data_IF_536326304503
#
_entry.id   IF_536326304503
#
_cell.length_a   1.000
_cell.length_b   1.000
_cell.length_c   1.000
_cell.angle_alpha   90.00
_cell.angle_beta   90.00
_cell.angle_gamma   90.00
#
_symmetry.space_group_name_H-M   'P 1'
#
loop_
_entity.id
_entity.type
_entity.pdbx_description
1 polymer ?
#
# COMPACT_ATOMS: atom_id res chain seq x y z
N UNK A 1 -17.74 -7.41 8.04
CA UNK A 1 -16.66 -8.23 8.63
C UNK A 1 -16.04 -7.13 10.06
N UNK A 2 -14.83 -7.52 10.04
CA UNK A 2 -14.44 -7.06 11.87
C UNK A 2 -14.14 -5.50 11.42
N UNK A 3 -14.62 -4.47 11.95
CA UNK A 3 -14.24 -2.72 12.08
C UNK A 3 -12.98 -2.73 12.23
N UNK A 4 -11.90 -3.94 12.95
CA UNK A 4 -10.52 -3.89 12.64
C UNK A 4 -9.57 -4.35 11.73
N UNK A 5 -10.47 -5.03 10.35
CA UNK A 5 -9.99 -5.34 9.37
C UNK A 5 -10.17 -4.41 8.16
N UNK A 6 -11.42 -4.03 8.63
CA UNK A 6 -11.65 -2.71 7.97
C UNK A 6 -10.80 -1.46 7.59
N UNK A 7 -10.88 -1.33 8.57
CA UNK A 7 -10.22 0.25 9.21
C UNK A 7 -8.72 -0.30 8.37
N UNK A 8 -8.19 -1.38 8.53
CA UNK A 8 -6.60 -1.29 7.66
C UNK A 8 -6.81 -1.69 6.81
N UNK A 9 -7.67 -2.11 5.98
CA UNK A 9 -8.33 -1.93 4.21
C UNK A 9 -8.69 -0.76 4.18
N UNK A 10 -9.32 -0.14 4.14
CA UNK A 10 -9.72 1.26 4.13
C UNK A 10 -8.61 2.39 4.20
N UNK A 11 -7.58 2.28 5.30
CA UNK A 11 -6.13 3.30 5.15
C UNK A 11 -5.40 2.76 4.47
N UNK A 12 -4.91 1.34 3.95
CA UNK A 12 -4.36 0.72 3.56
C UNK A 12 -4.57 0.81 1.49
N UNK A 13 -5.42 1.49 1.20
CA UNK A 13 -5.62 1.75 0.36
C UNK A 13 -5.76 3.44 -0.60
N UNK A 14 -6.08 3.80 0.73
CA UNK A 14 -6.09 5.42 0.52
C UNK A 14 -4.85 5.98 -0.02
N UNK A 15 -5.33 7.00 -0.88
CA UNK A 15 -4.15 8.07 -1.73
C UNK A 15 -4.16 9.43 -0.40
N UNK A 16 -3.51 9.34 0.52
CA UNK A 16 -3.35 9.99 2.28
C UNK A 16 -3.08 11.23 1.63
N UNK A 17 -2.25 11.78 0.18
CA UNK A 17 -1.56 12.48 -0.09
C UNK A 17 -2.62 13.71 -0.68
N UNK A 18 -3.52 13.13 -0.98
CA UNK A 18 -4.82 13.78 -2.21
C UNK A 18 -5.90 13.92 -1.51
N UNK A 19 -6.00 13.95 0.00
CA UNK A 19 -7.35 13.55 0.60
C UNK A 19 -7.13 14.63 2.09
N UNK A 20 -8.15 14.91 2.12
CA UNK A 20 -8.37 15.86 3.59
C UNK A 20 -9.27 15.26 4.34
N UNK A 21 -8.84 14.75 5.40
CA UNK A 21 -9.84 14.08 6.44
C UNK A 21 -10.37 14.92 7.50
N UNK A 22 -11.60 15.20 7.39
CA UNK A 22 -12.13 15.65 8.47
C UNK A 22 -12.96 15.00 9.34
N UNK A 23 -12.52 15.42 10.49
CA UNK A 23 -13.95 15.01 11.66
C UNK A 23 -15.15 15.46 11.96
N UNK A 24 -15.13 16.76 11.41
CA UNK A 24 -16.27 17.25 11.73
C UNK A 24 -17.49 16.98 10.36
N UNK A 25 -16.79 16.67 9.76
CA UNK A 25 -17.82 16.23 8.44
C UNK A 25 -17.77 14.47 8.39
N UNK A 26 -16.89 14.00 9.03
CA UNK A 26 -16.77 12.70 9.63
C UNK A 26 -16.82 11.87 7.90
N UNK A 27 -16.09 13.11 7.15
CA UNK A 27 -15.38 12.14 5.61
C UNK A 27 -13.94 12.43 5.26
N UNK A 28 -13.90 11.44 4.04
CA UNK A 28 -12.30 12.15 3.75
C UNK A 28 -12.49 13.10 2.43
N UNK A 29 -12.26 14.38 2.05
CA UNK A 29 -12.85 15.21 1.12
C UNK A 29 -11.08 15.25 0.12
N UNK A 30 -11.48 15.64 -1.27
CA UNK A 30 -10.66 16.05 -2.12
C UNK A 30 -10.10 17.01 -1.65
N UNK A 31 -8.07 16.48 -1.45
CA UNK A 31 -7.63 18.02 -0.89
C UNK A 31 -7.85 19.65 -1.91
N UNK A 32 -8.60 20.54 -1.35
CA UNK A 32 -8.47 21.43 -1.91
C UNK A 32 -7.57 22.85 -2.69
N UNK A 33 -7.83 23.19 -3.64
CA UNK A 33 -6.69 24.03 -4.73
C UNK A 33 -5.81 24.98 -2.87
N UNK A 34 -4.63 24.70 -3.44
CA UNK A 34 -3.92 25.97 -2.84
C UNK A 34 -4.40 27.37 -2.95
N UNK A 35 -4.63 27.80 -1.40
CA UNK A 35 -5.58 29.03 -1.03
C UNK A 35 -6.58 28.85 -0.69
N UNK A 36 -7.02 28.18 -0.57
CA UNK A 36 -8.58 27.86 -0.19
C UNK A 36 -8.95 27.01 1.08
N UNK A 37 -7.78 26.82 1.28
CA UNK A 37 -7.29 26.04 2.81
C UNK A 37 -7.45 27.20 4.05
N UNK A 38 -8.04 28.21 4.01
CA UNK A 38 -7.81 29.35 5.33
C UNK A 38 -6.69 29.02 6.39
N UNK A 39 -5.65 29.03 5.72
CA UNK A 39 -4.33 28.15 7.05
C UNK A 39 -4.29 27.38 7.18
N UNK A 40 -4.62 26.03 6.99
CA UNK A 40 -4.83 25.13 6.97
C UNK A 40 -3.33 24.65 5.79
N UNK A 41 -2.51 23.84 6.54
CA UNK A 41 -1.12 23.39 5.88
C UNK A 41 -0.98 22.12 5.25
N UNK A 42 -1.47 21.76 3.88
CA UNK A 42 -1.26 20.09 3.66
C UNK A 42 -0.25 19.85 3.78
N UNK A 43 0.06 18.43 4.17
CA UNK A 43 1.41 17.76 3.93
C UNK A 43 0.74 15.64 3.61
N UNK A 44 1.43 15.18 3.65
CA UNK A 44 1.45 14.02 3.18
C UNK A 44 0.63 13.33 3.36
N UNK A 45 0.18 13.81 4.74
CA UNK A 45 -1.02 13.49 5.68
C UNK A 45 -1.75 14.57 5.77
N UNK A 46 -2.89 14.99 5.87
CA UNK A 46 -3.81 16.13 6.14
C UNK A 46 -4.97 15.61 6.95
N UNK A 47 -5.13 15.62 8.06
CA UNK A 47 -6.28 15.30 9.15
C UNK A 47 -6.40 16.49 10.20
N UNK A 48 -7.38 16.85 9.61
CA UNK A 48 -7.95 18.63 10.26
C UNK A 48 -8.67 17.82 11.84
N UNK A 49 -8.32 19.36 13.06
CA UNK A 49 -8.91 19.11 13.76
C UNK A 49 -10.20 19.56 13.72
N UNK A 50 -11.35 18.87 14.37
CA UNK A 50 -12.58 18.96 15.09
C UNK A 50 -12.98 20.58 15.18
N UNK A 51 -12.32 21.36 15.67
CA UNK A 51 -12.69 22.14 16.41
C UNK A 51 -11.70 23.65 15.34
N UNK A 52 -10.27 23.71 15.38
CA UNK A 52 -9.57 24.77 15.09
C UNK A 52 -8.97 24.27 13.46
N UNK A 53 -10.23 24.71 12.33
CA UNK A 53 -10.00 24.24 11.13
C UNK A 53 -8.76 24.54 10.17
N UNK A 54 -7.99 25.43 10.96
CA UNK A 54 -6.91 25.64 10.29
C UNK A 54 -5.70 25.13 10.65
N UNK A 55 -6.03 23.57 11.36
CA UNK A 55 -4.93 23.27 12.27
C UNK A 55 -4.62 21.79 11.63
N UNK A 56 -3.31 21.64 11.33
CA UNK A 56 -3.64 19.90 10.46
C UNK A 56 -2.56 19.42 11.63
N UNK A 57 -3.49 18.38 12.50
CA UNK A 57 -2.78 17.46 13.76
C UNK A 57 -1.91 16.38 12.78
N UNK A 58 -1.67 16.35 11.66
CA UNK A 58 -0.60 15.46 11.24
C UNK A 58 0.50 16.35 9.84
N UNK A 59 0.57 17.51 10.90
CA UNK A 59 1.14 18.16 10.02
C UNK A 59 3.22 18.28 9.88
N UNK A 60 3.37 17.29 11.04
CA UNK A 60 4.87 16.51 11.65
C UNK A 60 4.62 15.51 10.74
N UNK A 61 4.05 14.78 10.18
CA UNK A 61 3.71 13.59 9.80
C UNK A 61 4.48 13.76 8.14
N UNK A 62 5.96 12.85 8.19
CA UNK A 62 6.45 13.03 6.35
C UNK A 62 5.92 11.96 5.58
N UNK A 63 6.35 11.69 4.23
CA UNK A 63 6.02 11.16 3.36
C UNK A 63 5.92 9.60 3.43
N UNK A 64 7.68 9.40 3.91
CA UNK A 64 7.79 8.50 4.44
C UNK A 64 6.97 7.46 6.05
N UNK A 65 6.60 8.31 6.85
CA UNK A 65 5.83 7.78 7.66
C UNK A 65 4.22 7.39 7.66
N UNK A 66 4.01 8.14 6.44
CA UNK A 66 2.74 7.89 6.05
C UNK A 66 3.04 6.46 4.63
N UNK A 67 3.65 6.58 4.00
CA UNK A 67 3.79 5.06 3.39
C UNK A 67 4.55 4.10 4.01
N UNK A 68 5.11 4.53 5.29
CA UNK A 68 5.29 3.25 6.25
C UNK A 68 4.23 2.84 6.74
N UNK A 69 3.17 3.71 7.17
CA UNK A 69 1.75 3.46 7.64
C UNK A 69 0.73 2.56 6.90
N UNK A 70 0.69 3.23 5.55
CA UNK A 70 -0.11 2.61 4.42
C UNK A 70 0.61 1.39 3.74
N UNK A 71 1.55 0.75 3.91
CA UNK A 71 2.16 -0.30 4.00
C UNK A 71 1.48 -1.19 5.25
N UNK A 72 1.77 -1.14 6.32
CA UNK A 72 1.59 -1.63 7.42
C UNK A 72 0.06 -2.21 7.86
N UNK A 73 -0.68 -1.13 7.28
CA UNK A 73 -2.16 -1.09 6.76
C UNK A 73 -2.39 -2.26 6.07
N UNK A 74 -1.92 -2.39 4.95
CA UNK A 74 -1.77 -3.36 3.69
C UNK A 74 -1.43 -5.02 4.91
N UNK A 75 -0.53 -4.90 5.15
CA UNK A 75 0.27 -5.64 6.22
C UNK A 75 -0.88 -6.61 6.75
N UNK A 76 -1.55 -5.68 7.86
CA UNK A 76 -2.45 -5.93 8.90
C UNK A 76 -3.75 -6.29 8.45
N UNK A 77 -4.28 -5.91 7.45
CA UNK A 77 -5.52 -6.11 6.85
C UNK A 77 -5.22 -7.59 5.71
N UNK A 78 -4.50 -7.72 5.22
CA UNK A 78 -3.85 -9.19 4.82
C UNK A 78 -4.13 -10.24 6.49
N UNK A 79 -3.09 -9.95 7.29
CA UNK A 79 -2.97 -10.57 8.27
C UNK A 79 -4.55 -10.98 9.34
N UNK A 80 -5.61 -9.61 9.55
CA UNK A 80 -6.70 -9.90 9.97
C UNK A 80 -7.31 -10.73 9.52
N UNK A 81 -7.27 -11.58 7.99
CA UNK A 81 -8.51 -12.04 7.15
C UNK A 81 -7.32 -13.56 6.98
N UNK A 82 -6.52 -13.96 7.69
CA UNK A 82 -5.88 -15.60 8.06
C UNK A 82 -6.36 -16.22 9.34
N UNK A 83 -5.98 -17.29 9.45
CA UNK A 83 -6.88 -18.25 10.42
C UNK A 83 -5.77 -18.04 11.54
N UNK A 84 -4.65 -17.40 11.48
CA UNK A 84 -3.81 -16.81 12.59
C UNK A 84 -4.82 -15.93 13.27
N UNK A 85 -5.26 -15.33 13.06
CA UNK A 85 -5.90 -13.87 13.59
C UNK A 85 -7.37 -14.17 14.14
N UNK A 86 -8.09 -15.43 13.19
CA UNK A 86 -9.49 -15.52 13.01
C UNK A 86 -10.04 -16.53 14.19
N UNK A 87 -8.37 -17.64 14.74
CA UNK A 87 -8.87 -18.91 15.15
C UNK A 87 -7.47 -18.79 16.29
N UNK A 88 -8.51 -19.34 17.58
CA UNK A 88 -7.50 -19.75 18.75
C UNK A 88 -6.55 -20.81 18.47
N UNK A 89 -5.19 -20.38 18.86
CA UNK A 89 -4.45 -21.77 18.57
C UNK A 89 -4.66 -22.15 19.63
N UNK A 90 -4.59 -23.76 19.67
CA UNK A 90 -4.35 -24.65 20.50
C UNK A 90 -3.25 -25.02 21.10
N UNK A 91 -2.11 -24.53 20.64
CA UNK A 91 -0.60 -25.14 21.20
C UNK A 91 -0.19 -24.05 21.58
N UNK A 92 -0.83 -22.77 22.68
CA UNK A 92 -0.23 -21.62 23.00
C UNK A 92 0.87 -20.25 22.12
N UNK A 93 0.60 -21.28 20.30
CA UNK A 93 0.70 -19.91 19.71
C UNK A 93 0.26 -18.58 19.52
N UNK A 94 0.63 -17.12 19.81
CA UNK A 94 -0.04 -16.00 19.22
C UNK A 94 -0.82 -16.20 17.99
N UNK A 95 -1.99 -15.78 18.53
CA UNK A 95 -3.30 -15.47 17.67
C UNK A 95 -3.99 -14.45 17.49
N UNK A 96 -4.85 -13.99 17.22
CA UNK A 96 -6.30 -12.66 16.69
C UNK A 96 -4.67 -11.25 17.10
N UNK A 97 -5.19 -10.69 17.37
CA UNK A 97 -4.59 -9.15 17.97
C UNK A 97 -3.55 -8.98 18.37
N UNK A 98 -2.42 -10.49 19.02
CA UNK A 98 -1.43 -10.34 19.54
C UNK A 98 -0.47 -10.74 18.36
N UNK A 99 -0.75 -11.03 17.38
CA UNK A 99 -0.28 -11.41 15.81
C UNK A 99 0.02 -9.46 15.23
N UNK A 100 -0.73 -8.83 15.82
CA UNK A 100 -0.54 -7.56 15.42
C UNK A 100 0.44 -6.50 16.09
N UNK A 101 0.33 -6.72 17.40
CA UNK A 101 1.15 -6.32 18.64
C UNK A 101 2.58 -6.83 18.63
N UNK A 102 3.26 -8.17 18.00
CA UNK A 102 4.65 -8.35 18.48
C UNK A 102 5.24 -7.87 17.20
N UNK A 103 6.44 -7.27 18.14
CA UNK A 103 7.35 -6.47 17.21
C UNK A 103 7.57 -7.30 15.95
N UNK A 104 7.34 -6.44 14.43
CA UNK A 104 7.76 -6.24 13.49
C UNK A 104 8.95 -7.11 12.94
N UNK A 105 8.82 -7.32 11.64
CA UNK A 105 10.26 -8.61 11.36
C UNK A 105 11.73 -7.62 11.07
N UNK A 106 11.05 -6.16 11.22
CA UNK A 106 11.89 -4.62 11.29
C UNK A 106 12.71 -4.24 12.89
N UNK A 107 12.20 -4.62 13.71
CA UNK A 107 12.94 -4.26 14.98
C UNK A 107 13.72 -5.93 15.57
N UNK A 108 13.38 -6.77 15.06
CA UNK A 108 14.85 -8.32 15.17
C UNK A 108 14.92 -8.86 14.17
N UNK A 109 16.13 -8.75 13.65
CA UNK A 109 17.25 -9.49 12.68
C UNK A 109 16.81 -9.46 11.26
N UNK A 110 18.06 -9.11 10.73
CA UNK A 110 18.80 -8.55 9.35
C UNK A 110 18.09 -9.48 7.86
N UNK A 111 16.77 -10.22 7.77
CA UNK A 111 16.41 -10.70 7.15
C UNK A 111 14.92 -10.32 6.30
N UNK A 112 14.70 -9.11 6.59
CA UNK A 112 13.86 -8.57 6.25
C UNK A 112 13.88 -8.47 4.86
N UNK A 113 12.93 -9.78 3.98
CA UNK A 113 12.22 -9.73 2.93
C UNK A 113 10.91 -8.81 2.47
N UNK A 114 11.27 -7.49 3.03
CA UNK A 114 10.72 -6.06 3.73
C UNK A 114 10.88 -5.25 2.28
N UNK A 115 9.81 -4.69 1.42
CA UNK A 115 9.87 -3.54 0.54
C UNK A 115 10.69 -2.62 1.23
N UNK A 116 11.77 -2.12 1.15
CA UNK A 116 12.32 -0.85 1.50
C UNK A 116 11.58 0.23 0.29
N UNK A 117 11.22 1.37 0.94
CA UNK A 117 10.91 2.20 0.06
C UNK A 117 12.14 3.31 0.16
N UNK A 118 12.19 3.32 -0.91
CA UNK A 118 13.57 4.54 -1.08
C UNK A 118 12.50 5.90 -2.11
N UNK A 119 12.74 6.79 -1.06
CA UNK A 119 12.33 8.36 -1.62
C UNK A 119 13.22 8.22 -2.92
N UNK A 120 12.47 8.15 -4.46
CA UNK A 120 13.56 8.75 -5.69
C UNK A 120 13.35 10.16 -5.41
N UNK A 121 14.12 10.98 -5.83
CA UNK A 121 14.43 12.52 -6.01
C UNK A 121 13.59 12.77 -6.89
N UNK A 122 11.83 12.83 -7.06
CA UNK A 122 11.83 12.87 -8.78
C UNK A 122 11.12 14.24 -8.69
N UNK A 123 10.54 15.25 -9.34
CA UNK A 123 10.20 16.57 -9.61
C UNK A 123 8.56 16.41 -9.33
N UNK A 124 7.96 16.73 -8.47
CA UNK A 124 6.51 16.08 -8.18
C UNK A 124 5.76 16.35 -9.42
N UNK A 125 4.60 15.33 -9.93
CA UNK A 125 3.65 15.09 -10.64
C UNK A 125 2.75 16.76 -10.64
N UNK A 126 2.69 17.62 -11.38
CA UNK A 126 1.29 18.62 -10.84
C UNK A 126 2.50 20.24 -10.94
N UNK A 127 3.58 20.17 -11.11
CA UNK A 127 4.54 21.62 -11.87
C UNK A 127 4.56 20.97 -13.30
N UNK A 128 4.82 22.27 -13.84
CA UNK A 128 5.00 22.12 -14.70
C UNK A 128 6.34 21.92 -15.16
N UNK A 129 6.43 19.98 -15.69
CA UNK A 129 8.01 19.78 -15.84
C UNK A 129 8.16 18.47 -14.63
N UNK A 130 6.85 17.59 -14.11
CA UNK A 130 7.23 16.41 -13.32
C UNK A 130 7.40 15.73 -14.39
N UNK A 131 8.11 14.31 -14.17
CA UNK A 131 8.21 13.09 -15.07
C UNK A 131 7.24 11.93 -14.49
N UNK A 132 6.54 11.88 -15.84
CA UNK A 132 5.63 10.96 -16.00
C UNK A 132 6.32 9.43 -15.12
N UNK A 133 4.80 8.58 -14.76
CA UNK A 133 5.36 7.67 -13.63
C UNK A 133 5.78 6.47 -15.04
N UNK A 134 5.27 6.68 -15.97
CA UNK A 134 5.93 5.42 -16.91
C UNK A 134 7.21 5.43 -17.90
N UNK A 135 7.92 6.88 -17.63
CA UNK A 135 9.16 7.07 -17.65
C UNK A 135 10.09 7.27 -16.52
N UNK A 136 9.61 7.06 -15.24
CA UNK A 136 10.02 6.70 -14.06
C UNK A 136 10.68 5.43 -14.00
N UNK A 137 9.35 4.74 -14.17
CA UNK A 137 9.07 3.18 -14.27
C UNK A 137 10.65 2.36 -15.29
N UNK A 138 10.22 2.80 -16.37
CA UNK A 138 11.17 2.95 -17.87
C UNK A 138 12.75 3.06 -17.27
N UNK A 139 12.87 4.19 -16.42
CA UNK A 139 14.18 4.30 -15.92
C UNK A 139 14.54 3.30 -15.16
N UNK A 140 13.34 3.26 -13.95
CA UNK A 140 13.83 2.07 -12.96
C UNK A 140 14.31 0.54 -13.36
N UNK A 141 13.22 -0.20 -14.99
CA UNK A 141 13.92 -1.03 -15.83
C UNK A 141 15.30 -1.21 -16.15
N UNK A 142 15.42 0.15 -16.63
CA UNK A 142 16.76 0.45 -17.30
C UNK A 142 17.93 0.13 -16.23
N UNK A 143 17.92 0.63 -14.56
CA UNK A 143 18.85 0.96 -13.87
C UNK A 143 19.30 -0.71 -13.69
N UNK A 144 17.81 -1.19 -12.97
CA UNK A 144 17.74 -2.64 -12.75
C UNK A 144 18.71 -3.81 -13.54
N UNK A 145 18.31 -3.91 -14.70
CA UNK A 145 18.43 -4.95 -15.65
C UNK A 145 19.53 -4.25 -16.65
N UNK A 146 20.37 -2.81 -16.83
CA UNK A 146 21.08 -3.23 -17.96
C UNK A 146 22.52 -2.34 -16.62
N UNK A 147 22.60 -1.84 -15.82
CA UNK A 147 23.33 -1.47 -14.85
C UNK A 147 23.84 -2.12 -13.58
N UNK A 148 22.22 -2.67 -13.14
CA UNK A 148 22.75 -3.57 -11.99
C UNK A 148 22.72 -5.35 -12.57
N UNK A 149 22.11 -5.63 -13.58
CA UNK A 149 22.30 -7.30 -14.15
C UNK A 149 20.96 -7.73 -13.50
N UNK A 150 20.24 -7.17 -12.97
CA UNK A 150 18.70 -8.12 -12.22
C UNK A 150 17.79 -7.96 -13.22
N UNK A 151 17.50 -9.66 -12.87
CA UNK A 151 16.30 -10.31 -13.79
C UNK A 151 15.11 -9.82 -13.12
N UNK A 152 14.16 -8.93 -14.19
CA UNK A 152 13.32 -7.79 -13.54
C UNK A 152 12.02 -8.95 -13.95
N UNK A 153 10.84 -9.19 -13.78
CA UNK A 153 9.99 -9.84 -14.34
C UNK A 153 8.64 -8.95 -13.78
N UNK A 154 7.79 -8.36 -14.56
CA UNK A 154 6.77 -7.92 -14.34
C UNK A 154 5.48 -8.52 -13.75
N UNK A 155 5.14 -8.19 -12.37
CA UNK A 155 4.08 -8.91 -11.68
C UNK A 155 3.21 -8.42 -12.24
N UNK A 156 2.59 -9.73 -13.30
CA UNK A 156 1.44 -8.73 -14.20
C UNK A 156 0.30 -7.84 -13.37
N UNK A 157 -0.33 -7.46 -14.26
CA UNK A 157 -1.84 -6.36 -14.15
C UNK A 157 -2.46 -6.65 -13.39
N UNK A 158 -2.86 -5.15 -13.08
CA UNK A 158 -4.16 -5.15 -11.63
C UNK A 158 -5.11 -5.08 -13.17
N UNK A 159 -6.10 -6.37 -12.65
CA UNK A 159 -7.21 -6.61 -13.50
C UNK A 159 -8.56 -6.00 -12.72
N UNK A 160 -9.35 -5.63 -14.00
CA UNK A 160 -10.57 -5.69 -13.57
C UNK A 160 -11.29 -5.78 -15.13
N UNK A 161 -12.23 -6.18 -15.70
CA UNK A 161 -13.53 -7.43 -15.00
C UNK A 161 -13.68 -7.89 -16.09
N UNK A 162 -14.95 -9.07 -16.07
CA UNK A 162 -14.54 -10.12 -16.88
C UNK A 162 -14.99 -9.93 -18.34
N UNK A 163 -14.69 -11.00 -19.54
CA UNK A 163 -15.92 -11.72 -20.48
C UNK A 163 -15.75 -13.09 -20.30
N UNK A 164 -16.67 -13.91 -20.42
CA UNK A 164 -17.03 -15.18 -20.43
C UNK A 164 -16.90 -15.72 -21.90
N UNK A 165 -16.05 -17.31 -21.44
CA UNK A 165 -15.64 -18.12 -22.67
C UNK A 165 -15.37 -19.67 -21.59
N UNK A 166 -16.20 -20.44 -22.23
CA UNK A 166 -15.99 -21.63 -21.72
C UNK A 166 -15.27 -22.18 -22.16
N UNK A 167 -14.77 -23.84 -21.20
CA UNK A 167 -13.75 -24.34 -21.60
C UNK A 167 -14.17 -25.77 -22.39
N UNK A 168 -13.49 -25.81 -23.85
CA UNK A 168 -13.54 -26.98 -24.77
C UNK A 168 -12.49 -27.73 -24.40
N UNK A 169 -12.80 -29.37 -24.17
CA UNK A 169 -12.06 -30.11 -23.74
C UNK A 169 -11.29 -30.74 -24.93
N UNK A 170 -9.57 -30.89 -24.68
CA UNK A 170 -9.04 -31.99 -25.59
C UNK A 170 -7.89 -32.05 -26.57
N UNK A 171 -6.75 -32.22 -25.75
CA UNK A 171 -5.65 -32.49 -26.36
C UNK A 171 -4.76 -33.89 -25.74
N UNK A 172 -5.11 -35.03 -25.37
CA UNK A 172 -4.01 -36.16 -25.11
C UNK A 172 -2.97 -36.41 -25.91
N UNK A 173 -1.91 -36.18 -25.75
CA UNK A 173 -0.30 -36.72 -25.44
C UNK A 173 -0.13 -37.71 -24.90
N UNK A 174 0.21 -39.04 -24.61
CA UNK A 174 1.46 -39.76 -24.56
C UNK A 174 1.54 -40.62 -25.71
N UNK A 175 2.87 -40.78 -25.97
CA UNK A 175 3.20 -42.04 -25.63
C UNK A 175 4.52 -42.60 -24.61
N UNK A 176 4.69 -43.18 -24.16
CA UNK A 176 5.88 -44.43 -23.83
C UNK A 176 7.31 -43.96 -24.19
N UNK A 177 8.09 -44.38 -23.38
CA UNK A 177 8.51 -45.25 -22.58
C UNK A 177 9.70 -46.31 -23.42
N UNK A 178 10.62 -46.72 -22.67
CA UNK A 178 11.61 -48.27 -22.82
C UNK A 178 12.86 -47.44 -22.82
N UNK A 179 14.05 -48.07 -22.15
CA UNK A 179 14.48 -48.79 -21.62
C UNK A 179 15.54 -48.63 -20.08
#
# INVERSE_FOLDING_TARGET
ASLLAEFFSYFGTLDLGGLLLSPLEGRALPLPPPGTLGGLRPGPLTLQDPFELSHNVAANVTARTVSRFVRCCRDAARLCRGPEFLQKSRRGRPWGVMRLLQPGPAANSGNSRGKFLIPVPLRCPGGAGGVPQREVCAALGFVLREVLGCGCEPQGPCGEPGDAGEPHPGARCHPDGVT
#
